data_IF_750594103736
#
_entry.id   IF_750594103736
#
_cell.length_a   1.000
_cell.length_b   1.000
_cell.length_c   1.000
_cell.angle_alpha   90.00
_cell.angle_beta   90.00
_cell.angle_gamma   90.00
#
_symmetry.space_group_name_H-M   'P 1'
#
loop_
_entity.id
_entity.type
_entity.pdbx_description
1 polymer ?
2 non-polymer ?
3 non-polymer ?
4 water ?
#
# COMPACT_ATOMS: atom_id res chain seq x y z
N UNK A 2 12.51 22.94 9.26
CA UNK A 2 11.41 23.91 9.20
C UNK A 2 11.25 24.48 7.76
N UNK A 3 12.18 25.36 7.34
CA UNK A 3 12.30 25.91 6.00
C UNK A 3 13.10 24.87 5.19
N UNK A 4 13.91 24.07 5.90
CA UNK A 4 14.69 22.93 5.42
C UNK A 4 13.72 21.84 4.92
N UNK A 5 12.60 21.64 5.67
CA UNK A 5 11.57 20.67 5.31
C UNK A 5 10.74 21.07 4.11
N UNK A 6 10.44 22.38 3.96
CA UNK A 6 9.69 22.79 2.77
C UNK A 6 10.55 22.69 1.52
N UNK A 7 11.87 22.97 1.66
CA UNK A 7 12.82 22.85 0.58
C UNK A 7 12.82 21.42 0.00
N UNK A 8 12.80 20.40 0.91
CA UNK A 8 12.75 18.97 0.57
C UNK A 8 11.45 18.60 -0.15
N UNK A 9 10.29 19.09 0.36
CA UNK A 9 8.98 18.84 -0.25
C UNK A 9 8.88 19.48 -1.65
N UNK A 10 9.46 20.68 -1.83
CA UNK A 10 9.47 21.37 -3.13
C UNK A 10 10.38 20.64 -4.11
N UNK A 11 11.48 20.06 -3.61
CA UNK A 11 12.44 19.29 -4.39
C UNK A 11 11.79 17.98 -4.84
N UNK A 12 10.93 17.38 -3.96
CA UNK A 12 10.15 16.18 -4.24
C UNK A 12 9.07 16.47 -5.31
N UNK A 13 8.69 17.76 -5.48
CA UNK A 13 7.74 18.20 -6.50
C UNK A 13 8.41 18.24 -7.89
N UNK A 14 9.69 18.73 -7.95
CA UNK A 14 10.54 18.86 -9.15
C UNK A 14 10.53 17.61 -10.04
N UNK A 15 10.54 16.43 -9.41
CA UNK A 15 10.49 15.12 -10.07
C UNK A 15 9.06 14.78 -10.50
N UNK A 16 8.07 15.03 -9.62
CA UNK A 16 6.62 14.79 -9.83
C UNK A 16 6.06 15.51 -11.07
N UNK A 17 6.59 16.72 -11.37
CA UNK A 17 6.20 17.57 -12.51
C UNK A 17 6.46 16.92 -13.88
N UNK A 18 7.50 16.07 -13.98
CA UNK A 18 7.93 15.38 -15.20
C UNK A 18 7.08 14.17 -15.60
N UNK A 19 6.64 13.36 -14.61
CA UNK A 19 5.86 12.11 -14.67
C UNK A 19 4.87 11.99 -15.87
N UNK A 20 4.24 13.11 -16.29
CA UNK A 20 3.26 13.24 -17.38
C UNK A 20 3.51 12.40 -18.66
N UNK A 21 4.79 12.21 -19.05
CA UNK A 21 5.17 11.42 -20.23
C UNK A 21 5.15 9.91 -19.95
N UNK A 22 5.59 9.51 -18.73
CA UNK A 22 5.67 8.12 -18.28
C UNK A 22 4.29 7.50 -18.01
N UNK A 23 3.36 8.27 -17.40
CA UNK A 23 1.99 7.85 -17.05
C UNK A 23 1.18 7.33 -18.24
N UNK A 24 1.36 7.98 -19.40
CA UNK A 24 0.69 7.63 -20.65
C UNK A 24 1.16 6.31 -21.22
N UNK A 25 2.49 6.05 -21.15
CA UNK A 25 3.13 4.83 -21.64
C UNK A 25 2.68 3.63 -20.77
N UNK A 26 2.52 3.85 -19.45
CA UNK A 26 2.07 2.89 -18.44
C UNK A 26 0.63 2.42 -18.74
N UNK A 27 -0.29 3.38 -18.99
CA UNK A 27 -1.71 3.13 -19.29
C UNK A 27 -1.94 2.34 -20.59
N UNK A 28 -1.09 2.56 -21.58
CA UNK A 28 -1.18 1.86 -22.87
C UNK A 28 -0.92 0.38 -22.76
N UNK A 29 -0.06 -0.03 -21.80
CA UNK A 29 0.31 -1.41 -21.52
C UNK A 29 -0.78 -2.11 -20.69
N UNK A 30 -1.24 -1.45 -19.60
CA UNK A 30 -2.26 -1.94 -18.67
C UNK A 30 -3.57 -2.28 -19.41
N UNK A 31 -4.08 -1.32 -20.21
CA UNK A 31 -5.32 -1.47 -21.01
C UNK A 31 -5.22 -2.58 -22.05
N UNK A 32 -4.02 -2.75 -22.66
CA UNK A 32 -3.80 -3.81 -23.64
C UNK A 32 -3.75 -5.17 -22.94
N UNK A 33 -3.33 -5.17 -21.66
CA UNK A 33 -3.23 -6.36 -20.82
C UNK A 33 -4.58 -6.68 -20.15
N UNK A 34 -5.45 -5.66 -20.01
CA UNK A 34 -6.77 -5.80 -19.42
C UNK A 34 -7.71 -6.47 -20.43
N UNK A 35 -7.53 -6.15 -21.73
CA UNK A 35 -8.31 -6.70 -22.84
C UNK A 35 -7.95 -8.15 -23.14
N UNK A 36 -6.64 -8.49 -23.07
CA UNK A 36 -6.12 -9.84 -23.28
C UNK A 36 -6.57 -10.78 -22.15
N UNK A 37 -6.75 -10.24 -20.93
CA UNK A 37 -7.21 -11.02 -19.76
C UNK A 37 -8.70 -11.31 -19.82
N UNK A 38 -9.52 -10.31 -20.20
CA UNK A 38 -10.98 -10.43 -20.30
C UNK A 38 -11.39 -11.48 -21.35
N UNK A 39 -10.40 -11.98 -22.14
CA UNK A 39 -10.55 -13.06 -23.12
C UNK A 39 -10.72 -14.37 -22.33
N UNK A 40 -9.80 -14.61 -21.36
CA UNK A 40 -9.75 -15.80 -20.49
C UNK A 40 -11.03 -16.00 -19.71
N UNK A 41 -11.39 -17.27 -19.50
CA UNK A 41 -12.59 -17.74 -18.80
C UNK A 41 -12.66 -17.27 -17.35
N UNK A 42 -11.54 -17.40 -16.61
CA UNK A 42 -11.39 -17.06 -15.19
C UNK A 42 -11.06 -15.59 -14.89
N UNK A 43 -10.52 -14.86 -15.90
CA UNK A 43 -10.11 -13.47 -15.77
C UNK A 43 -10.99 -12.49 -16.60
N UNK A 44 -12.27 -12.84 -16.78
CA UNK A 44 -13.23 -12.02 -17.54
C UNK A 44 -13.72 -10.79 -16.74
N UNK A 45 -13.73 -10.91 -15.40
CA UNK A 45 -14.18 -9.86 -14.49
C UNK A 45 -13.07 -8.95 -13.97
N UNK A 46 -11.87 -9.07 -14.57
CA UNK A 46 -10.68 -8.31 -14.20
C UNK A 46 -10.81 -6.81 -14.60
N UNK A 47 -10.14 -5.95 -13.85
CA UNK A 47 -10.13 -4.50 -14.05
C UNK A 47 -9.24 -3.80 -13.03
N UNK A 48 -8.80 -2.57 -13.36
CA UNK A 48 -7.96 -1.78 -12.44
C UNK A 48 -8.77 -1.28 -11.25
N UNK A 49 -8.12 -1.13 -10.09
CA UNK A 49 -8.76 -0.69 -8.85
C UNK A 49 -9.12 0.79 -8.90
N UNK A 50 -8.09 1.66 -8.80
CA UNK A 50 -8.25 3.11 -8.78
C UNK A 50 -7.96 3.76 -10.12
N UNK A 51 -8.85 4.71 -10.50
CA UNK A 51 -8.74 5.48 -11.72
C UNK A 51 -8.30 6.90 -11.34
N UNK A 52 -7.07 7.22 -11.71
CA UNK A 52 -6.42 8.50 -11.46
C UNK A 52 -5.07 8.60 -12.14
N UNK A 53 -4.42 9.77 -12.03
CA UNK A 53 -3.10 10.00 -12.64
C UNK A 53 -1.98 9.26 -11.89
N UNK A 54 -0.84 9.05 -12.60
CA UNK A 54 0.36 8.33 -12.15
C UNK A 54 0.11 6.82 -11.89
N UNK A 55 -1.18 6.38 -11.95
CA UNK A 55 -1.66 5.01 -11.74
C UNK A 55 -1.12 4.38 -10.45
N UNK A 56 -1.51 4.97 -9.30
CA UNK A 56 -1.13 4.59 -7.92
C UNK A 56 0.39 4.44 -7.71
N UNK A 57 1.15 5.43 -8.22
CA UNK A 57 2.62 5.50 -8.14
C UNK A 57 3.13 5.74 -6.72
N UNK A 58 2.31 6.43 -5.87
CA UNK A 58 2.62 6.81 -4.47
C UNK A 58 3.02 5.58 -3.61
N UNK A 59 4.33 5.26 -3.64
CA UNK A 59 5.00 4.16 -2.94
C UNK A 59 6.50 4.48 -2.85
N UNK A 60 7.11 4.89 -3.99
CA UNK A 60 8.52 5.25 -4.10
C UNK A 60 8.66 6.65 -4.74
N UNK A 61 9.42 7.56 -4.09
CA UNK A 61 9.69 8.94 -4.53
C UNK A 61 10.57 9.03 -5.80
N UNK A 62 11.05 7.87 -6.32
CA UNK A 62 11.81 7.77 -7.56
C UNK A 62 10.75 7.54 -8.65
N UNK A 63 10.46 8.55 -9.51
CA UNK A 63 9.37 8.41 -10.49
C UNK A 63 9.69 7.54 -11.71
N UNK A 64 9.82 6.24 -11.45
CA UNK A 64 10.10 5.19 -12.45
C UNK A 64 9.36 3.91 -12.04
N UNK A 65 9.23 3.68 -10.71
CA UNK A 65 8.55 2.54 -10.09
C UNK A 65 7.05 2.83 -9.97
N UNK A 66 6.24 2.13 -10.78
CA UNK A 66 4.80 2.23 -10.85
C UNK A 66 4.16 0.96 -10.31
N UNK A 67 3.18 1.10 -9.41
CA UNK A 67 2.48 -0.05 -8.86
C UNK A 67 1.00 -0.03 -9.26
N UNK A 68 0.58 -1.07 -10.02
CA UNK A 68 -0.81 -1.19 -10.48
C UNK A 68 -1.49 -2.41 -9.91
N UNK A 69 -2.73 -2.24 -9.47
CA UNK A 69 -3.51 -3.33 -8.89
C UNK A 69 -4.69 -3.72 -9.77
N UNK A 70 -4.76 -5.01 -10.10
CA UNK A 70 -5.84 -5.61 -10.88
C UNK A 70 -6.77 -6.25 -9.87
N UNK A 71 -8.08 -6.10 -10.05
CA UNK A 71 -9.06 -6.71 -9.16
C UNK A 71 -9.95 -7.72 -9.90
N UNK A 72 -10.60 -8.62 -9.16
CA UNK A 72 -11.50 -9.60 -9.72
C UNK A 72 -12.55 -9.94 -8.69
N UNK A 73 -13.85 -9.62 -8.98
CA UNK A 73 -14.92 -9.94 -8.04
C UNK A 73 -15.15 -11.45 -7.92
N UNK A 74 -15.05 -11.95 -6.68
CA UNK A 74 -15.22 -13.36 -6.31
C UNK A 74 -16.42 -13.43 -5.35
N UNK A 75 -17.65 -13.67 -5.87
CA UNK A 75 -18.83 -13.66 -4.99
C UNK A 75 -18.99 -14.94 -4.19
N UNK A 76 -19.89 -14.94 -3.18
CA UNK A 76 -20.17 -16.08 -2.29
C UNK A 76 -18.87 -16.73 -1.76
N UNK A 77 -17.98 -15.90 -1.21
CA UNK A 77 -16.68 -16.26 -0.67
C UNK A 77 -16.77 -16.76 0.77
N UNK A 78 -15.94 -17.75 1.10
CA UNK A 78 -15.82 -18.27 2.47
C UNK A 78 -14.37 -18.16 2.92
N UNK A 79 -14.10 -17.27 3.89
CA UNK A 79 -12.75 -17.08 4.38
C UNK A 79 -12.47 -17.87 5.63
N UNK A 80 -11.40 -18.66 5.60
CA UNK A 80 -10.96 -19.45 6.73
C UNK A 80 -9.59 -18.95 7.11
N UNK A 81 -9.51 -18.32 8.29
CA UNK A 81 -8.28 -17.74 8.84
C UNK A 81 -7.22 -18.81 9.03
N UNK A 82 -5.97 -18.54 8.55
CA UNK A 82 -4.80 -19.40 8.76
C UNK A 82 -4.49 -19.06 10.22
N UNK A 83 -5.30 -19.68 11.12
CA UNK A 83 -5.58 -19.40 12.52
C UNK A 83 -4.42 -18.91 13.33
N UNK A 84 -4.78 -17.87 14.14
CA UNK A 84 -4.04 -17.05 15.08
C UNK A 84 -3.31 -15.87 14.38
N UNK A 85 -3.17 -15.87 13.03
CA UNK A 85 -2.48 -14.80 12.30
C UNK A 85 -3.33 -13.50 12.12
N UNK A 86 -4.68 -13.64 12.11
CA UNK A 86 -5.67 -12.56 12.00
C UNK A 86 -5.69 -11.84 10.62
N UNK A 87 -4.66 -12.03 9.77
CA UNK A 87 -4.55 -11.36 8.47
C UNK A 87 -4.50 -12.28 7.21
N UNK A 88 -4.05 -13.54 7.39
CA UNK A 88 -3.86 -14.49 6.29
C UNK A 88 -4.96 -15.52 6.30
N UNK A 89 -5.61 -15.68 5.15
CA UNK A 89 -6.79 -16.51 4.99
C UNK A 89 -6.70 -17.45 3.80
N UNK A 90 -7.43 -18.57 3.88
CA UNK A 90 -7.62 -19.55 2.80
C UNK A 90 -8.91 -19.14 2.10
N UNK A 91 -8.99 -19.37 0.81
CA UNK A 91 -10.19 -18.96 0.08
C UNK A 91 -11.05 -20.20 -0.29
N UNK A 92 -12.21 -20.32 0.38
CA UNK A 92 -13.21 -21.37 0.19
C UNK A 92 -14.43 -20.76 -0.53
N UNK A 93 -15.30 -21.62 -1.09
CA UNK A 93 -16.45 -21.15 -1.83
C UNK A 93 -17.78 -21.63 -1.23
N UNK A 94 -18.70 -20.67 -0.97
CA UNK A 94 -20.02 -20.85 -0.38
C UNK A 94 -21.06 -21.12 -1.48
N UNK A 95 -21.72 -22.31 -1.44
CA UNK A 95 -22.74 -22.80 -2.39
C UNK A 95 -22.15 -23.13 -3.76
N UNK A 96 -22.66 -24.22 -4.37
CA UNK A 96 -22.19 -24.66 -5.68
C UNK A 96 -23.33 -24.86 -6.73
N UNK A 97 -24.22 -23.86 -6.99
CA UNK A 97 -25.25 -24.08 -8.03
C UNK A 97 -24.65 -23.80 -9.42
N UNK A 98 -24.11 -22.58 -9.61
CA UNK A 98 -23.40 -22.09 -10.80
C UNK A 98 -21.93 -22.32 -10.52
N UNK A 99 -21.23 -23.11 -11.36
CA UNK A 99 -19.81 -23.39 -11.16
C UNK A 99 -18.97 -22.12 -11.41
N UNK A 100 -18.18 -21.73 -10.40
CA UNK A 100 -17.31 -20.55 -10.43
C UNK A 100 -16.18 -20.70 -11.47
N UNK A 101 -15.80 -19.60 -12.18
CA UNK A 101 -14.72 -19.72 -13.19
C UNK A 101 -13.32 -20.03 -12.62
N UNK A 102 -13.18 -19.93 -11.29
CA UNK A 102 -11.93 -20.19 -10.56
C UNK A 102 -11.78 -21.67 -10.11
N UNK A 103 -12.54 -22.59 -10.75
CA UNK A 103 -12.50 -24.02 -10.47
C UNK A 103 -11.14 -24.64 -10.81
N UNK A 104 -10.46 -24.09 -11.83
CA UNK A 104 -9.15 -24.55 -12.30
C UNK A 104 -8.00 -24.32 -11.28
N UNK A 105 -8.21 -23.41 -10.31
CA UNK A 105 -7.25 -23.01 -9.28
C UNK A 105 -7.52 -23.63 -7.89
N UNK A 106 -8.56 -24.48 -7.78
CA UNK A 106 -8.93 -25.17 -6.54
C UNK A 106 -7.97 -26.31 -6.22
N UNK A 107 -7.62 -26.42 -4.93
CA UNK A 107 -6.75 -27.43 -4.32
C UNK A 107 -7.59 -28.04 -3.18
N UNK A 108 -8.71 -28.64 -3.58
CA UNK A 108 -9.71 -29.22 -2.70
C UNK A 108 -10.85 -28.24 -2.55
N UNK A 109 -11.08 -27.76 -1.32
CA UNK A 109 -12.10 -26.74 -1.05
C UNK A 109 -11.49 -25.34 -1.22
N UNK A 110 -10.18 -25.23 -0.94
CA UNK A 110 -9.34 -24.02 -0.94
C UNK A 110 -8.84 -23.63 -2.34
N UNK A 111 -8.76 -22.31 -2.59
CA UNK A 111 -8.27 -21.70 -3.82
C UNK A 111 -6.79 -21.42 -3.67
N UNK A 112 -5.95 -22.12 -4.44
CA UNK A 112 -4.51 -21.97 -4.44
C UNK A 112 -4.13 -20.67 -5.08
N UNK A 113 -3.42 -19.82 -4.33
CA UNK A 113 -2.94 -18.53 -4.77
C UNK A 113 -1.80 -18.73 -5.78
N UNK A 114 -0.99 -19.79 -5.59
CA UNK A 114 0.14 -20.18 -6.43
C UNK A 114 -0.31 -20.64 -7.82
N UNK A 115 -1.42 -21.41 -7.88
CA UNK A 115 -2.05 -21.88 -9.13
C UNK A 115 -2.73 -20.69 -9.82
N UNK A 116 -3.42 -19.84 -9.03
CA UNK A 116 -4.10 -18.65 -9.49
C UNK A 116 -3.11 -17.63 -10.08
N UNK A 117 -1.92 -17.55 -9.47
CA UNK A 117 -0.87 -16.63 -9.88
C UNK A 117 -0.16 -17.08 -11.15
N UNK A 118 0.35 -18.32 -11.16
CA UNK A 118 1.10 -18.90 -12.27
C UNK A 118 0.42 -18.75 -13.63
N UNK A 119 -0.92 -18.97 -13.70
CA UNK A 119 -1.70 -18.82 -14.93
C UNK A 119 -1.77 -17.35 -15.35
N UNK A 120 -1.99 -16.45 -14.36
CA UNK A 120 -2.05 -15.00 -14.55
C UNK A 120 -0.70 -14.53 -15.09
N UNK A 121 0.40 -14.91 -14.40
CA UNK A 121 1.80 -14.62 -14.73
C UNK A 121 2.13 -15.11 -16.15
N UNK A 122 1.56 -16.27 -16.56
CA UNK A 122 1.75 -16.86 -17.89
C UNK A 122 1.06 -16.06 -19.01
N UNK A 123 -0.25 -15.74 -18.84
CA UNK A 123 -1.08 -15.01 -19.81
C UNK A 123 -0.41 -13.73 -20.33
N UNK A 124 0.14 -12.94 -19.42
CA UNK A 124 0.79 -11.68 -19.74
C UNK A 124 2.18 -11.91 -20.35
N UNK A 125 2.92 -12.95 -19.93
CA UNK A 125 4.24 -13.30 -20.50
C UNK A 125 4.08 -13.73 -21.96
N UNK A 126 2.93 -14.38 -22.24
CA UNK A 126 2.51 -14.84 -23.56
C UNK A 126 2.13 -13.61 -24.41
N UNK A 127 1.65 -12.53 -23.76
CA UNK A 127 1.24 -11.26 -24.37
C UNK A 127 2.41 -10.27 -24.58
N UNK A 128 3.49 -10.38 -23.77
CA UNK A 128 4.67 -9.50 -23.87
C UNK A 128 5.40 -9.71 -25.22
N UNK A 129 5.57 -10.98 -25.65
CA UNK A 129 6.21 -11.36 -26.91
C UNK A 129 5.40 -10.90 -28.13
N UNK A 130 4.07 -10.70 -27.93
CA UNK A 130 3.12 -10.23 -28.93
C UNK A 130 3.23 -8.70 -29.10
N UNK A 131 3.76 -7.99 -28.08
CA UNK A 131 3.95 -6.53 -28.12
C UNK A 131 5.12 -6.15 -29.03
N UNK A 132 4.83 -5.32 -30.06
CA UNK A 132 5.78 -4.83 -31.05
C UNK A 132 6.03 -3.31 -30.89
N UNK A 133 5.22 -2.65 -30.02
CA UNK A 133 5.32 -1.21 -29.74
C UNK A 133 6.55 -0.88 -28.88
N UNK A 134 6.47 -1.15 -27.56
CA UNK A 134 7.56 -0.92 -26.61
C UNK A 134 8.26 -2.22 -26.22
N UNK A 135 9.45 -2.12 -25.58
CA UNK A 135 10.22 -3.28 -25.13
C UNK A 135 9.88 -3.58 -23.67
N UNK A 136 9.19 -4.71 -23.45
CA UNK A 136 8.75 -5.15 -22.12
C UNK A 136 9.57 -6.38 -21.69
N UNK A 137 10.18 -6.30 -20.49
CA UNK A 137 10.99 -7.40 -19.93
C UNK A 137 10.38 -7.82 -18.59
N UNK A 138 9.79 -9.03 -18.55
CA UNK A 138 9.17 -9.55 -17.34
C UNK A 138 10.19 -10.17 -16.39
N UNK A 139 10.32 -9.57 -15.19
CA UNK A 139 11.23 -10.03 -14.14
C UNK A 139 10.42 -10.72 -13.04
N UNK A 140 10.69 -12.01 -12.78
CA UNK A 140 9.96 -12.74 -11.74
C UNK A 140 10.83 -13.02 -10.52
N UNK A 141 10.33 -12.65 -9.33
CA UNK A 141 11.02 -12.81 -8.05
C UNK A 141 10.14 -13.54 -7.03
N UNK A 146 4.38 -7.98 -5.07
CA UNK A 146 3.89 -7.93 -6.45
C UNK A 146 4.02 -9.24 -7.21
N UNK A 147 2.89 -9.68 -7.76
CA UNK A 147 2.75 -10.94 -8.51
C UNK A 147 3.58 -10.95 -9.79
N UNK A 148 3.59 -9.83 -10.53
CA UNK A 148 4.31 -9.67 -11.82
C UNK A 148 5.01 -8.30 -11.84
N UNK A 149 6.16 -8.21 -12.53
CA UNK A 149 6.93 -6.97 -12.70
C UNK A 149 7.41 -6.86 -14.15
N UNK A 150 7.44 -5.63 -14.70
CA UNK A 150 7.88 -5.35 -16.07
C UNK A 150 8.91 -4.23 -16.09
N UNK A 151 9.68 -4.15 -17.19
CA UNK A 151 10.67 -3.10 -17.42
C UNK A 151 10.45 -2.50 -18.80
N UNK A 152 9.44 -1.63 -18.90
CA UNK A 152 9.03 -0.96 -20.13
C UNK A 152 10.07 0.09 -20.54
N UNK A 153 10.58 -0.04 -21.79
CA UNK A 153 11.58 0.83 -22.41
C UNK A 153 12.86 0.98 -21.55
N UNK A 154 13.18 -0.07 -20.75
CA UNK A 154 14.34 -0.20 -19.83
C UNK A 154 14.32 0.81 -18.67
N UNK A 155 13.66 1.97 -18.86
CA UNK A 155 13.56 3.05 -17.87
C UNK A 155 12.41 2.84 -16.87
N UNK A 156 11.20 2.56 -17.37
CA UNK A 156 9.97 2.36 -16.57
C UNK A 156 9.92 0.97 -15.95
N UNK A 157 9.56 0.90 -14.66
CA UNK A 157 9.39 -0.32 -13.89
C UNK A 157 7.92 -0.38 -13.46
N UNK A 158 7.18 -1.42 -13.90
CA UNK A 158 5.76 -1.57 -13.56
C UNK A 158 5.51 -2.88 -12.79
N UNK A 159 5.09 -2.76 -11.52
CA UNK A 159 4.77 -3.86 -10.62
C UNK A 159 3.25 -4.08 -10.59
N UNK A 160 2.81 -5.19 -11.19
CA UNK A 160 1.41 -5.60 -11.29
C UNK A 160 1.03 -6.55 -10.16
N UNK A 161 -0.05 -6.22 -9.41
CA UNK A 161 -0.56 -7.05 -8.32
C UNK A 161 -1.99 -7.48 -8.64
N UNK A 162 -2.30 -8.76 -8.39
CA UNK A 162 -3.62 -9.31 -8.64
C UNK A 162 -4.36 -9.52 -7.31
N UNK A 163 -5.53 -8.89 -7.16
CA UNK A 163 -6.31 -9.00 -5.95
C UNK A 163 -7.73 -9.47 -6.14
N UNK A 164 -8.20 -10.29 -5.19
CA UNK A 164 -9.57 -10.77 -5.18
C UNK A 164 -10.37 -9.67 -4.49
N UNK A 165 -11.58 -9.40 -4.98
CA UNK A 165 -12.48 -8.39 -4.41
C UNK A 165 -13.65 -9.11 -3.74
N UNK A 166 -13.94 -8.76 -2.49
CA UNK A 166 -15.04 -9.34 -1.74
C UNK A 166 -15.95 -8.22 -1.31
N UNK A 167 -17.17 -8.24 -1.81
CA UNK A 167 -18.18 -7.24 -1.54
C UNK A 167 -18.96 -7.54 -0.22
N UNK A 168 -18.55 -8.58 0.54
CA UNK A 168 -19.16 -8.92 1.81
C UNK A 168 -18.58 -8.09 2.97
N UNK A 169 -19.13 -8.28 4.18
CA UNK A 169 -18.70 -7.61 5.40
C UNK A 169 -17.27 -7.97 5.70
N UNK A 170 -16.53 -7.05 6.33
CA UNK A 170 -15.14 -7.26 6.67
C UNK A 170 -14.95 -8.37 7.73
N UNK A 171 -13.81 -9.12 7.67
CA UNK A 171 -13.55 -10.18 8.66
C UNK A 171 -13.54 -9.70 10.11
N UNK A 172 -14.06 -10.51 11.02
CA UNK A 172 -14.14 -10.25 12.47
C UNK A 172 -12.85 -9.68 13.08
N UNK A 173 -11.69 -9.97 12.45
CA UNK A 173 -10.38 -9.49 12.88
C UNK A 173 -10.24 -7.97 12.79
N UNK A 174 -11.00 -7.34 11.87
CA UNK A 174 -11.01 -5.90 11.60
C UNK A 174 -12.04 -5.15 12.46
N UNK A 175 -12.95 -5.88 13.15
CA UNK A 175 -14.02 -5.30 13.96
C UNK A 175 -13.59 -4.13 14.84
N UNK A 176 -12.42 -4.23 15.45
CA UNK A 176 -11.88 -3.20 16.35
C UNK A 176 -10.86 -2.26 15.69
N UNK A 177 -10.63 -2.44 14.38
CA UNK A 177 -9.69 -1.62 13.60
C UNK A 177 -10.34 -0.37 13.06
N UNK A 178 -9.58 0.41 12.25
CA UNK A 178 -10.03 1.67 11.63
C UNK A 178 -10.75 2.58 12.67
N UNK A 179 -10.06 2.84 13.81
CA UNK A 179 -10.53 3.67 14.94
C UNK A 179 -10.34 5.17 14.61
N UNK A 180 -11.19 5.63 13.68
CA UNK A 180 -11.23 6.97 13.09
C UNK A 180 -12.38 7.80 13.69
N UNK A 181 -13.20 7.18 14.59
CA UNK A 181 -14.37 7.82 15.22
C UNK A 181 -14.13 9.25 15.77
N UNK A 182 -13.05 9.47 16.50
CA UNK A 182 -12.80 10.79 17.09
C UNK A 182 -12.07 11.74 16.13
N UNK A 183 -11.72 11.25 14.90
CA UNK A 183 -11.02 12.02 13.88
C UNK A 183 -11.90 12.30 12.66
N UNK A 184 -12.26 11.23 11.93
CA UNK A 184 -13.06 11.29 10.71
C UNK A 184 -14.56 11.12 10.95
N UNK A 185 -14.93 10.51 12.11
CA UNK A 185 -16.29 10.27 12.64
C UNK A 185 -16.76 8.83 12.55
N UNK A 186 -17.80 8.49 13.38
CA UNK A 186 -18.48 7.19 13.43
C UNK A 186 -19.27 6.93 12.15
N UNK A 187 -19.81 8.01 11.51
CA UNK A 187 -20.55 8.02 10.24
C UNK A 187 -19.63 7.59 9.11
N UNK A 188 -18.40 8.10 9.11
CA UNK A 188 -17.43 7.78 8.08
C UNK A 188 -16.98 6.32 8.18
N UNK A 189 -16.67 5.87 9.41
CA UNK A 189 -16.27 4.49 9.74
C UNK A 189 -17.29 3.49 9.19
N UNK A 190 -18.59 3.79 9.43
CA UNK A 190 -19.73 3.00 8.99
C UNK A 190 -19.77 2.91 7.47
N UNK A 191 -19.61 4.03 6.78
CA UNK A 191 -19.61 4.12 5.31
C UNK A 191 -18.41 3.40 4.69
N UNK A 192 -17.21 3.54 5.27
CA UNK A 192 -15.99 2.91 4.75
C UNK A 192 -16.05 1.40 4.87
N UNK A 193 -16.58 0.90 6.02
CA UNK A 193 -16.73 -0.52 6.32
C UNK A 193 -17.77 -1.22 5.43
N UNK A 194 -18.64 -0.44 4.75
CA UNK A 194 -19.63 -0.94 3.79
C UNK A 194 -18.99 -1.20 2.44
N UNK A 195 -17.80 -0.62 2.18
CA UNK A 195 -17.09 -0.78 0.90
C UNK A 195 -16.48 -2.20 0.79
N UNK A 196 -16.07 -2.67 -0.41
CA UNK A 196 -15.48 -4.03 -0.49
C UNK A 196 -14.12 -4.09 0.17
N UNK A 197 -13.54 -5.29 0.24
CA UNK A 197 -12.19 -5.48 0.74
C UNK A 197 -11.46 -6.38 -0.24
N UNK A 198 -10.14 -6.36 -0.19
CA UNK A 198 -9.36 -7.13 -1.15
C UNK A 198 -8.47 -8.13 -0.48
N UNK A 199 -7.98 -9.11 -1.26
CA UNK A 199 -7.09 -10.16 -0.79
C UNK A 199 -5.97 -10.31 -1.78
N UNK A 200 -4.73 -10.24 -1.30
CA UNK A 200 -3.57 -10.36 -2.19
C UNK A 200 -2.80 -11.70 -1.97
N UNK A 201 -2.22 -12.31 -3.04
CA UNK A 201 -1.45 -13.53 -2.83
C UNK A 201 -0.10 -13.19 -2.21
N UNK A 202 -0.02 -13.43 -0.90
CA UNK A 202 1.16 -13.23 -0.06
C UNK A 202 1.17 -14.41 0.89
N UNK A 203 2.08 -15.35 0.66
CA UNK A 203 2.14 -16.57 1.45
C UNK A 203 3.07 -16.44 2.64
N UNK A 211 2.75 -21.12 3.32
CA UNK A 211 1.53 -21.78 2.86
C UNK A 211 0.95 -21.07 1.60
N UNK A 212 1.29 -21.61 0.40
CA UNK A 212 0.91 -21.11 -0.94
C UNK A 212 -0.60 -21.21 -1.29
N UNK A 213 -1.45 -21.22 -0.26
CA UNK A 213 -2.91 -21.28 -0.36
C UNK A 213 -3.51 -20.05 0.31
N UNK A 214 -2.68 -19.36 1.16
CA UNK A 214 -3.03 -18.15 1.93
C UNK A 214 -2.90 -16.84 1.16
N UNK A 215 -3.87 -15.94 1.43
CA UNK A 215 -4.01 -14.58 0.88
C UNK A 215 -4.12 -13.63 2.07
N UNK A 216 -3.53 -12.44 1.96
CA UNK A 216 -3.52 -11.39 2.99
C UNK A 216 -4.51 -10.29 2.61
N UNK A 217 -5.23 -9.74 3.61
CA UNK A 217 -6.19 -8.65 3.44
C UNK A 217 -5.50 -7.38 2.90
N UNK A 218 -6.23 -6.66 2.02
CA UNK A 218 -5.78 -5.39 1.43
C UNK A 218 -6.86 -4.31 1.63
N UNK A 219 -6.46 -3.12 2.09
CA UNK A 219 -7.31 -1.95 2.33
C UNK A 219 -6.69 -0.69 1.72
N UNK A 220 -5.79 -0.88 0.73
CA UNK A 220 -5.09 0.18 -0.01
C UNK A 220 -6.07 1.26 -0.51
N UNK A 221 -7.30 0.82 -0.90
CA UNK A 221 -8.38 1.67 -1.38
C UNK A 221 -8.94 2.58 -0.29
N UNK A 222 -9.15 2.04 0.96
CA UNK A 222 -9.63 2.78 2.14
C UNK A 222 -8.59 3.83 2.55
N UNK A 223 -7.31 3.41 2.59
CA UNK A 223 -6.16 4.24 2.93
C UNK A 223 -6.04 5.44 2.03
N UNK A 224 -6.22 5.24 0.72
CA UNK A 224 -6.15 6.27 -0.32
C UNK A 224 -7.28 7.27 -0.11
N UNK A 225 -8.49 6.74 0.15
CA UNK A 225 -9.70 7.49 0.44
C UNK A 225 -9.54 8.41 1.69
N UNK A 226 -9.04 7.89 2.81
CA UNK A 226 -8.87 8.69 4.03
C UNK A 226 -7.73 9.72 3.88
N UNK A 227 -6.72 9.44 3.03
CA UNK A 227 -5.63 10.39 2.77
C UNK A 227 -6.11 11.55 1.93
N UNK A 228 -7.10 11.33 1.06
CA UNK A 228 -7.59 12.42 0.21
C UNK A 228 -8.77 13.15 0.84
N UNK A 229 -9.22 12.73 2.05
CA UNK A 229 -10.30 13.33 2.83
C UNK A 229 -9.93 13.04 4.26
N UNK A 230 -8.89 13.73 4.72
CA UNK A 230 -8.15 13.49 5.96
C UNK A 230 -8.42 14.41 7.13
N UNK A 231 -9.23 15.43 6.97
CA UNK A 231 -9.49 16.36 8.07
C UNK A 231 -10.70 16.04 8.90
N UNK A 232 -10.88 16.77 10.00
CA UNK A 232 -12.08 16.70 10.83
C UNK A 232 -13.07 17.63 10.10
N UNK A 233 -12.55 18.75 9.55
CA UNK A 233 -13.33 19.65 8.72
C UNK A 233 -13.47 19.06 7.33
N UNK A 234 -14.67 19.11 6.78
CA UNK A 234 -14.99 18.66 5.43
C UNK A 234 -14.30 19.51 4.33
N UNK A 235 -13.97 20.75 4.65
CA UNK A 235 -13.29 21.70 3.75
C UNK A 235 -11.75 21.80 4.04
N UNK A 236 -11.18 20.87 4.82
CA UNK A 236 -9.74 20.80 5.09
C UNK A 236 -9.03 20.74 3.73
N UNK A 237 -8.05 21.62 3.55
CA UNK A 237 -7.23 21.76 2.34
C UNK A 237 -8.02 22.19 1.10
N UNK A 238 -9.29 22.65 1.29
CA UNK A 238 -10.14 23.10 0.17
C UNK A 238 -10.06 24.61 -0.07
N UNK A 239 -9.40 25.35 0.88
CA UNK A 239 -9.19 26.80 0.90
C UNK A 239 -7.91 27.17 1.70
N UNK A 240 -7.38 28.40 1.46
CA UNK A 240 -6.17 28.96 2.08
C UNK A 240 -6.16 28.96 3.63
N UNK A 241 -7.35 29.05 4.27
CA UNK A 241 -7.50 29.08 5.72
C UNK A 241 -7.41 27.71 6.39
N UNK A 242 -7.71 26.60 5.66
CA UNK A 242 -7.75 25.25 6.23
C UNK A 242 -6.66 24.27 5.75
N UNK A 243 -5.54 24.83 5.28
CA UNK A 243 -4.39 24.06 4.79
C UNK A 243 -3.58 23.45 5.93
N UNK A 244 -3.67 22.09 6.06
CA UNK A 244 -2.92 21.30 7.03
C UNK A 244 -1.64 20.69 6.39
N UNK A 245 -0.83 19.94 7.16
CA UNK A 245 0.41 19.31 6.66
C UNK A 245 0.42 17.80 6.84
N UNK A 246 -0.78 17.16 6.91
CA UNK A 246 -0.91 15.72 7.03
C UNK A 246 -0.18 15.01 5.89
N UNK A 247 -0.54 15.29 4.64
CA UNK A 247 0.08 14.70 3.43
C UNK A 247 1.57 14.93 3.33
N UNK A 248 2.08 16.13 3.71
CA UNK A 248 3.50 16.50 3.69
C UNK A 248 4.25 15.72 4.74
N UNK A 249 3.62 15.51 5.93
CA UNK A 249 4.23 14.71 7.00
C UNK A 249 4.44 13.29 6.62
N UNK A 250 3.45 12.66 5.91
CA UNK A 250 3.55 11.30 5.38
C UNK A 250 4.64 11.22 4.32
N UNK A 251 4.64 12.15 3.34
CA UNK A 251 5.65 12.27 2.27
C UNK A 251 7.07 12.31 2.86
N UNK A 252 7.31 13.15 3.89
CA UNK A 252 8.62 13.26 4.58
C UNK A 252 9.02 11.96 5.31
N UNK A 253 8.05 11.31 6.01
CA UNK A 253 8.25 10.04 6.69
C UNK A 253 8.65 8.97 5.68
N UNK A 254 7.89 8.84 4.56
CA UNK A 254 8.17 7.89 3.47
C UNK A 254 9.56 8.16 2.88
N UNK A 255 9.92 9.45 2.70
CA UNK A 255 11.22 9.89 2.16
C UNK A 255 12.41 9.55 3.08
N UNK A 256 12.26 9.77 4.40
CA UNK A 256 13.25 9.39 5.42
C UNK A 256 13.56 7.91 5.30
N UNK A 257 12.52 7.02 5.35
CA UNK A 257 12.76 5.59 5.19
C UNK A 257 13.43 5.23 3.86
N UNK A 258 13.01 5.83 2.75
CA UNK A 258 13.62 5.57 1.43
C UNK A 258 15.13 5.90 1.43
N UNK A 259 15.47 7.11 1.93
CA UNK A 259 16.86 7.60 2.04
C UNK A 259 17.72 6.69 2.93
N UNK A 260 17.17 6.24 4.07
CA UNK A 260 17.91 5.34 4.94
C UNK A 260 18.00 3.94 4.30
N UNK A 261 16.89 3.40 3.73
CA UNK A 261 16.92 2.09 3.06
C UNK A 261 17.94 2.05 1.91
N UNK A 262 18.05 3.17 1.14
CA UNK A 262 18.99 3.30 0.03
C UNK A 262 20.40 3.47 0.53
N UNK A 263 20.59 4.18 1.65
CA UNK A 263 21.90 4.38 2.29
C UNK A 263 22.52 3.05 2.69
N UNK A 264 21.75 2.20 3.40
CA UNK A 264 22.16 0.87 3.92
C UNK A 264 21.58 -0.31 3.10
N UNK A 265 21.55 -0.20 1.76
CA UNK A 265 21.03 -1.24 0.86
C UNK A 265 21.79 -2.58 1.02
N UNK A 266 23.14 -2.57 0.87
CA UNK A 266 23.97 -3.77 1.00
C UNK A 266 24.35 -4.10 2.46
N UNK A 267 23.34 -4.10 3.37
CA UNK A 267 23.49 -4.44 4.80
C UNK A 267 22.29 -5.20 5.38
N UNK A 268 21.22 -5.40 4.58
CA UNK A 268 20.02 -6.19 4.89
C UNK A 268 19.30 -5.91 6.25
N UNK A 269 19.65 -4.83 6.97
CA UNK A 269 19.05 -4.50 8.26
C UNK A 269 17.63 -3.96 8.16
N UNK A 270 17.39 -3.16 7.11
CA UNK A 270 16.15 -2.43 6.86
C UNK A 270 15.25 -3.10 5.80
N UNK A 271 15.66 -4.28 5.30
CA UNK A 271 14.96 -5.11 4.31
C UNK A 271 13.53 -5.41 4.72
N UNK A 272 13.26 -5.49 6.02
CA UNK A 272 11.94 -5.82 6.52
C UNK A 272 11.08 -4.59 6.67
N UNK A 273 11.67 -3.38 6.61
CA UNK A 273 10.91 -2.14 6.74
C UNK A 273 10.41 -1.63 5.41
N UNK A 274 9.19 -1.11 5.39
CA UNK A 274 8.62 -0.56 4.16
C UNK A 274 7.75 0.62 4.47
N UNK A 275 7.40 1.38 3.44
CA UNK A 275 6.56 2.56 3.58
C UNK A 275 5.17 2.22 4.23
N UNK A 276 4.78 0.92 4.24
CA UNK A 276 3.55 0.50 4.87
C UNK A 276 3.64 0.73 6.42
N UNK A 277 4.83 0.47 6.99
CA UNK A 277 5.11 0.71 8.40
C UNK A 277 4.95 2.22 8.76
N UNK A 278 5.50 3.09 7.91
CA UNK A 278 5.51 4.52 8.06
C UNK A 278 4.08 5.09 7.80
N UNK A 279 3.33 4.49 6.90
CA UNK A 279 1.93 4.85 6.63
C UNK A 279 1.05 4.43 7.83
N UNK A 280 1.25 3.20 8.38
CA UNK A 280 0.52 2.72 9.55
C UNK A 280 0.72 3.67 10.73
N UNK A 281 1.99 3.94 11.09
CA UNK A 281 2.35 4.83 12.20
C UNK A 281 1.72 6.21 12.03
N UNK A 282 1.78 6.75 10.81
CA UNK A 282 1.19 8.02 10.44
C UNK A 282 -0.32 8.08 10.78
N UNK A 283 -1.09 7.04 10.42
CA UNK A 283 -2.53 6.96 10.70
C UNK A 283 -2.78 6.91 12.17
N UNK A 284 -1.88 6.26 12.94
CA UNK A 284 -1.98 6.23 14.42
C UNK A 284 -1.73 7.61 15.02
N UNK A 285 -0.84 8.44 14.40
CA UNK A 285 -0.57 9.82 14.82
C UNK A 285 -1.80 10.70 14.46
N UNK A 286 -2.49 10.40 13.32
CA UNK A 286 -3.70 11.12 12.90
C UNK A 286 -4.82 10.85 13.89
N UNK A 287 -4.86 9.62 14.47
CA UNK A 287 -5.87 9.25 15.45
C UNK A 287 -5.60 9.90 16.78
N UNK A 288 -4.34 10.12 17.11
CA UNK A 288 -4.05 10.69 18.40
C UNK A 288 -4.09 12.23 18.35
N UNK A 289 -3.86 12.81 17.15
CA UNK A 289 -3.93 14.25 16.86
C UNK A 289 -5.12 14.46 15.93
N UNK A 290 -6.38 14.35 16.42
CA UNK A 290 -7.51 14.38 15.47
C UNK A 290 -7.94 15.75 14.94
N UNK A 291 -7.44 16.81 15.56
CA UNK A 291 -7.82 18.18 15.24
C UNK A 291 -6.99 18.76 14.15
N UNK A 292 -7.63 19.49 13.24
CA UNK A 292 -6.98 20.15 12.13
C UNK A 292 -5.96 21.20 12.61
N UNK A 293 -6.19 21.73 13.85
CA UNK A 293 -5.32 22.72 14.53
C UNK A 293 -3.94 22.13 14.97
N UNK A 294 -3.85 20.77 14.95
CA UNK A 294 -2.69 19.94 15.29
C UNK A 294 -1.88 19.64 14.04
N UNK A 295 -2.41 20.03 12.87
CA UNK A 295 -1.70 19.79 11.63
C UNK A 295 -1.51 21.09 10.78
N UNK A 296 -1.50 22.28 11.40
CA UNK A 296 -1.32 23.54 10.68
C UNK A 296 -0.03 23.59 9.85
N UNK A 297 -0.14 24.05 8.59
CA UNK A 297 0.94 24.16 7.61
C UNK A 297 2.15 24.92 8.16
N UNK A 298 1.91 25.93 9.00
CA UNK A 298 3.01 26.72 9.59
C UNK A 298 3.79 25.90 10.63
N UNK A 299 3.18 24.83 11.19
CA UNK A 299 3.78 23.99 12.23
C UNK A 299 4.43 22.70 11.71
N UNK A 300 4.71 22.62 10.40
CA UNK A 300 5.32 21.49 9.68
C UNK A 300 6.47 20.78 10.44
N UNK A 301 7.43 21.58 10.95
CA UNK A 301 8.57 21.12 11.72
C UNK A 301 8.17 20.26 12.90
N UNK A 302 7.26 20.76 13.75
CA UNK A 302 6.77 20.05 14.92
C UNK A 302 5.89 18.84 14.54
N UNK A 303 5.05 18.98 13.49
CA UNK A 303 4.16 17.91 13.05
C UNK A 303 4.98 16.73 12.54
N UNK A 304 6.03 17.02 11.75
CA UNK A 304 6.94 15.98 11.24
C UNK A 304 7.63 15.34 12.44
N UNK A 305 8.09 16.16 13.38
CA UNK A 305 8.67 15.64 14.62
C UNK A 305 7.72 14.72 15.39
N UNK A 306 6.39 15.05 15.47
CA UNK A 306 5.39 14.23 16.12
C UNK A 306 5.34 12.87 15.47
N UNK A 307 5.46 12.82 14.13
CA UNK A 307 5.49 11.58 13.36
C UNK A 307 6.77 10.79 13.62
N UNK A 308 7.94 11.48 13.67
CA UNK A 308 9.25 10.83 13.90
C UNK A 308 9.30 10.23 15.30
N UNK A 309 8.88 11.02 16.28
CA UNK A 309 8.82 10.70 17.70
C UNK A 309 7.91 9.47 17.93
N UNK A 310 6.73 9.46 17.29
CA UNK A 310 5.82 8.33 17.42
C UNK A 310 6.41 7.05 16.79
N UNK A 311 7.05 7.14 15.60
CA UNK A 311 7.70 6.00 14.92
C UNK A 311 8.80 5.39 15.81
N UNK A 312 9.64 6.27 16.43
CA UNK A 312 10.73 5.89 17.34
C UNK A 312 10.19 5.13 18.57
N UNK A 313 9.02 5.54 19.08
CA UNK A 313 8.36 4.90 20.21
C UNK A 313 7.82 3.51 19.80
N UNK A 314 7.37 3.34 18.55
CA UNK A 314 6.94 2.05 17.99
C UNK A 314 8.13 1.09 17.88
N UNK A 315 9.27 1.58 17.34
CA UNK A 315 10.47 0.73 17.20
C UNK A 315 10.93 0.26 18.54
N UNK A 316 11.10 1.19 19.50
CA UNK A 316 11.57 0.88 20.87
C UNK A 316 10.63 -0.01 21.65
N UNK A 317 9.33 0.16 21.50
CA UNK A 317 8.41 -0.66 22.26
C UNK A 317 8.08 -1.95 21.52
N UNK A 318 8.58 -2.09 20.28
CA UNK A 318 8.33 -3.23 19.37
C UNK A 318 6.82 -3.41 19.12
N UNK A 319 6.05 -2.29 19.14
CA UNK A 319 4.63 -2.38 18.86
C UNK A 319 4.25 -1.41 17.76
N UNK A 320 3.82 -1.97 16.61
CA UNK A 320 3.21 -1.25 15.49
C UNK A 320 2.01 -2.03 15.04
N UNK A 321 0.86 -1.77 15.69
CA UNK A 321 -0.41 -2.44 15.37
C UNK A 321 -0.85 -2.12 13.98
N UNK A 322 -1.35 -3.12 13.26
CA UNK A 322 -1.95 -2.90 11.95
C UNK A 322 -3.21 -2.06 12.22
N UNK A 323 -3.36 -0.98 11.45
CA UNK A 323 -4.42 0.01 11.60
C UNK A 323 -5.84 -0.53 11.35
N UNK A 324 -5.96 -1.68 10.62
CA UNK A 324 -7.19 -2.35 10.26
C UNK A 324 -7.40 -3.60 11.09
N UNK A 325 -6.28 -4.31 11.40
CA UNK A 325 -6.22 -5.56 12.17
C UNK A 325 -5.41 -5.27 13.50
N UNK A 326 -6.11 -4.73 14.56
CA UNK A 326 -5.40 -4.33 15.80
C UNK A 326 -4.61 -5.40 16.53
N UNK A 327 -4.96 -6.70 16.40
CA UNK A 327 -4.20 -7.78 17.06
C UNK A 327 -2.98 -8.17 16.20
N UNK A 328 -2.82 -7.58 15.02
CA UNK A 328 -1.69 -7.89 14.18
C UNK A 328 -0.64 -6.85 14.46
N UNK A 329 0.49 -7.29 15.01
CA UNK A 329 1.61 -6.44 15.32
C UNK A 329 2.67 -6.57 14.24
N UNK A 330 2.88 -5.48 13.47
CA UNK A 330 3.89 -5.38 12.42
C UNK A 330 5.34 -5.36 12.97
N UNK A 331 5.52 -5.02 14.27
CA UNK A 331 6.82 -4.93 14.91
C UNK A 331 7.08 -6.07 15.91
N UNK A 332 6.34 -7.19 15.75
CA UNK A 332 6.59 -8.37 16.57
C UNK A 332 7.94 -8.93 16.14
N UNK A 333 8.65 -9.50 17.12
CA UNK A 333 9.99 -10.11 17.01
C UNK A 333 9.99 -11.30 16.03
N UNK A 334 8.79 -11.74 15.63
CA UNK A 334 8.53 -12.82 14.69
C UNK A 334 8.55 -12.25 13.25
N UNK A 335 8.26 -10.96 13.12
CA UNK A 335 8.24 -10.28 11.83
C UNK A 335 9.55 -9.55 11.58
N UNK A 336 9.93 -8.70 12.56
CA UNK A 336 11.18 -7.93 12.53
C UNK A 336 12.02 -8.25 13.79
N UNK A 337 13.31 -8.54 13.59
CA UNK A 337 14.28 -8.84 14.64
C UNK A 337 14.52 -7.60 15.51
N UNK A 338 14.82 -7.80 16.80
CA UNK A 338 15.12 -6.72 17.75
C UNK A 338 16.29 -5.85 17.26
N UNK A 339 17.37 -6.50 16.77
CA UNK A 339 18.57 -5.86 16.26
C UNK A 339 18.22 -4.89 15.14
N UNK A 340 17.37 -5.32 14.18
CA UNK A 340 16.89 -4.53 13.03
C UNK A 340 16.12 -3.29 13.51
N UNK A 341 15.17 -3.46 14.47
CA UNK A 341 14.41 -2.32 15.03
C UNK A 341 15.35 -1.33 15.74
N UNK A 342 16.32 -1.86 16.51
CA UNK A 342 17.33 -1.11 17.22
C UNK A 342 18.25 -0.38 16.27
N UNK A 343 18.51 -0.97 15.10
CA UNK A 343 19.39 -0.37 14.09
C UNK A 343 18.68 0.79 13.41
N UNK A 344 17.37 0.65 13.12
CA UNK A 344 16.62 1.72 12.52
C UNK A 344 16.48 2.90 13.53
N UNK A 345 16.25 2.57 14.83
CA UNK A 345 16.14 3.55 15.93
C UNK A 345 17.42 4.42 15.97
N UNK A 346 18.60 3.77 15.93
CA UNK A 346 19.89 4.44 15.98
C UNK A 346 20.06 5.44 14.80
N UNK A 347 19.66 5.02 13.58
CA UNK A 347 19.72 5.84 12.36
C UNK A 347 18.75 7.01 12.38
N UNK A 348 17.46 6.75 12.78
CA UNK A 348 16.46 7.81 12.88
C UNK A 348 16.80 8.79 14.00
N UNK A 349 17.26 8.29 15.16
CA UNK A 349 17.62 9.17 16.27
C UNK A 349 18.70 10.12 15.85
N UNK A 350 19.71 9.62 15.07
CA UNK A 350 20.83 10.42 14.55
C UNK A 350 20.31 11.55 13.68
N UNK A 351 19.36 11.24 12.79
CA UNK A 351 18.69 12.17 11.87
C UNK A 351 17.97 13.25 12.63
N UNK A 352 17.04 12.87 13.54
CA UNK A 352 16.25 13.77 14.39
C UNK A 352 17.15 14.76 15.19
N UNK A 353 18.21 14.25 15.81
CA UNK A 353 19.15 14.98 16.63
C UNK A 353 20.20 15.73 15.81
N UNK A 354 20.13 15.68 14.46
CA UNK A 354 21.10 16.35 13.60
C UNK A 354 20.43 17.15 12.48
N UNK A 355 19.12 17.40 12.62
CA UNK A 355 18.28 18.18 11.71
C UNK A 355 18.19 17.49 10.33
N UNK A 356 17.95 16.17 10.34
CA UNK A 356 17.77 15.28 9.20
C UNK A 356 18.80 15.53 8.05
N UNK A 357 20.14 15.33 8.28
CA UNK A 357 21.11 15.59 7.19
C UNK A 357 20.95 14.71 5.94
N UNK A 358 20.15 13.63 6.04
CA UNK A 358 19.90 12.71 4.95
C UNK A 358 18.99 13.35 3.88
N UNK A 359 18.37 14.49 4.23
CA UNK A 359 17.49 15.26 3.36
C UNK A 359 18.30 16.32 2.57
N UNK A 360 19.55 16.62 2.99
CA UNK A 360 20.46 17.60 2.37
C UNK A 360 21.06 17.07 1.06
N UNK A 361 21.69 18.00 0.29
CA UNK A 361 22.35 17.74 -1.00
C UNK A 361 23.88 17.69 -0.87
X LIG B 1 -5.81 18.91 5.16
X LIG C 1 6.80 -6.51 3.50
X LIG C 1 7.01 -4.79 5.18
X LIG C 1 0.23 -4.75 4.17
X LIG C 1 1.82 -4.09 2.66
X LIG C 1 -0.48 -6.14 6.51
X LIG C 1 -1.45 -5.42 5.77
X LIG C 1 -1.12 -4.79 4.61
X LIG C 1 -3.77 -4.81 5.62
X LIG C 1 -1.27 -8.06 7.72
X LIG C 1 4.29 -7.49 7.14
X LIG C 1 0.86 -6.13 6.13
X LIG C 1 1.21 -5.46 4.92
X LIG C 1 2.48 -5.39 4.49
X LIG C 1 3.50 -6.06 5.20
X LIG C 1 3.19 -6.78 6.41
X LIG C 1 1.91 -6.83 6.83
X LIG C 1 4.88 -5.87 4.82
X LIG C 1 5.67 -4.92 5.47
X LIG C 1 7.57 -5.60 4.20
X LIG C 1 5.46 -6.68 3.83
X LIG C 1 0.54 -4.06 3.02
X LIG C 1 2.85 -4.72 3.25
X LIG C 1 -0.82 -6.70 7.73
X LIG C 1 -2.71 -5.47 6.31
X LIG C 1 9.26 -5.40 3.79
#
# INVERSE_FOLDING_TARGET
GASKLRAVLEKLKLSRDDISTAAGMVKGVVDHLLLRLKCDSAFRGVGLLNTGSYYEHVKISAPNEFDVMFKLEVPRIQLEEYSNTRAYYFVKFKRNPKENPLSQFLEGEILSASKMLSKFRKIIKEEINDIKDTDVIMKRKRGGSPAVTLLISEKISVDITLALESKSSWPASTQEGLRIQNWLSAKVRKQLRLKPFYLVPKHAKEGNGFQEETWRLSFSHIEKEILNNHGKSKTCCENKEEKCCRKDCLKLMKYLLEQLKERFKDKKHLDKFSSYHVKTAFFHVCTQNPQDSQWDRKDLGLCFDNCVTYFLQCLRTEKLENYFIPEFNLFSSNLIDKRSKEFLTKQIEYERNNEFPVFDEF
ZN ZN
YQ8 C10 C11 C13 C15 C17 C18 C19 C22 C24 C25 C1 C2 C3 N4 C5 C6 C7 C8 C9 C12 N14 N16 O20 O21 CL23
#
